data_IF_569938983449
#
_entry.id   IF_569938983449
#
_cell.length_a   1.000
_cell.length_b   1.000
_cell.length_c   1.000
_cell.angle_alpha   90.00
_cell.angle_beta   90.00
_cell.angle_gamma   90.00
#
_symmetry.space_group_name_H-M   'P 1'
#
loop_
_entity.id
_entity.type
_entity.pdbx_description
1 polymer ?
#
# COMPACT_ATOMS: atom_id res chain seq x y z
N UNK A 1 3.88 2.20 -1.99
CA UNK A 1 3.49 3.28 -1.07
C UNK A 1 2.16 2.98 -0.49
N UNK A 2 2.24 3.59 0.84
CA UNK A 2 1.68 3.65 2.02
C UNK A 2 0.74 4.97 2.54
N UNK A 3 -0.53 5.66 2.89
CA UNK A 3 -1.09 6.15 3.76
C UNK A 3 -2.59 5.59 3.96
N UNK A 4 -2.07 6.11 5.60
CA UNK A 4 -3.45 6.25 6.36
C UNK A 4 -2.87 6.56 8.06
N UNK A 5 -3.42 6.05 8.64
CA UNK A 5 -3.34 6.35 10.12
C UNK A 5 -2.02 6.03 10.99
N UNK A 6 -1.20 6.12 12.11
CA UNK A 6 0.27 5.96 11.95
C UNK A 6 0.16 3.89 12.72
N UNK A 7 -1.16 3.84 13.58
CA UNK A 7 -1.01 2.29 14.05
C UNK A 7 -1.24 1.55 12.72
N UNK A 8 -2.13 1.98 12.10
CA UNK A 8 -2.61 1.03 10.72
C UNK A 8 -1.18 0.83 9.82
N UNK A 9 -0.87 1.57 9.45
CA UNK A 9 0.32 2.02 8.75
C UNK A 9 1.91 1.29 9.01
N UNK A 10 1.88 1.36 10.64
CA UNK A 10 3.13 0.86 11.27
C UNK A 10 2.78 -0.92 11.19
N UNK A 11 1.57 -1.26 11.35
CA UNK A 11 1.38 -2.70 11.47
C UNK A 11 1.55 -2.64 9.61
N UNK A 12 0.59 -2.55 9.28
CA UNK A 12 0.98 -2.59 7.80
C UNK A 12 2.59 -3.16 6.88
N UNK A 13 3.28 -1.98 7.48
CA UNK A 13 4.92 -2.11 6.99
C UNK A 13 5.20 -2.92 7.81
N UNK A 14 5.07 -3.99 9.16
CA UNK A 14 5.95 -4.83 9.32
C UNK A 14 5.40 -6.02 8.53
N UNK A 15 3.94 -6.11 8.54
CA UNK A 15 3.58 -7.31 7.81
C UNK A 15 3.83 -7.25 6.39
N UNK A 16 3.77 -6.46 5.13
CA UNK A 16 4.37 -6.58 3.69
C UNK A 16 6.06 -6.48 4.13
N UNK A 17 6.92 -5.96 4.88
CA UNK A 17 8.01 -6.51 5.35
C UNK A 17 8.71 -7.85 5.62
N UNK A 18 7.33 -8.12 6.22
CA UNK A 18 7.48 -10.27 6.64
C UNK A 18 7.54 -10.83 4.85
N UNK A 19 6.60 -10.22 4.27
CA UNK A 19 6.48 -10.49 3.20
C UNK A 19 7.35 -10.28 2.13
N UNK A 20 8.42 -10.01 2.39
CA UNK A 20 9.46 -9.67 1.48
C UNK A 20 9.04 -8.41 0.71
N UNK A 21 7.84 -7.63 0.85
CA UNK A 21 7.67 -6.48 0.02
C UNK A 21 8.57 -5.01 0.58
N UNK A 22 8.89 -3.94 -0.12
CA UNK A 22 9.75 -2.91 0.32
C UNK A 22 8.94 -1.61 0.27
N UNK A 23 8.42 -1.41 1.49
CA UNK A 23 7.48 -0.22 1.48
C UNK A 23 8.61 1.36 1.46
N UNK A 24 8.47 1.92 -0.02
CA UNK A 24 9.23 2.60 0.05
C UNK A 24 8.73 3.87 0.01
N UNK A 25 7.79 4.49 0.32
CA UNK A 25 6.81 5.47 0.61
C UNK A 25 5.78 5.92 1.80
N UNK A 26 6.05 6.24 2.38
CA UNK A 26 4.84 5.88 3.77
C UNK A 26 4.52 7.21 4.25
N UNK A 27 3.49 7.54 3.87
CA UNK A 27 2.81 9.30 4.39
C UNK A 27 1.52 8.74 5.57
N UNK A 28 1.63 9.70 6.37
CA UNK A 28 0.59 9.69 7.43
C UNK A 28 0.25 11.38 7.55
N UNK A 29 -1.00 11.53 7.77
CA UNK A 29 -1.79 13.21 7.91
C UNK A 29 -1.48 13.40 9.34
N UNK A 30 -1.41 12.52 10.41
CA UNK A 30 -0.99 12.32 11.88
C UNK A 30 -0.14 13.21 12.29
N UNK A 31 0.66 13.75 12.73
CA UNK A 31 1.75 14.20 13.53
C UNK A 31 2.02 13.45 14.70
N UNK A 32 3.38 13.08 14.15
CA UNK A 32 4.15 12.02 15.67
C UNK A 32 5.35 12.07 15.62
N UNK A 33 6.48 12.46 15.74
CA UNK A 33 7.73 11.99 15.52
C UNK A 33 8.29 10.29 15.62
N UNK A 34 7.25 9.94 16.70
CA UNK A 34 7.21 8.42 17.15
C UNK A 34 6.98 7.34 16.26
N UNK A 35 6.54 7.59 14.71
CA UNK A 35 5.68 7.21 14.24
C UNK A 35 6.86 6.92 13.28
N UNK A 36 7.86 7.61 13.11
CA UNK A 36 8.89 7.82 11.76
C UNK A 36 9.83 7.36 12.19
N UNK A 37 10.51 7.03 13.64
CA UNK A 37 11.06 6.13 14.10
C UNK A 37 10.47 5.18 14.50
N UNK A 38 9.51 4.42 14.65
CA UNK A 38 9.17 3.37 14.33
C UNK A 38 9.52 2.45 13.14
N UNK A 39 8.87 3.15 12.09
CA UNK A 39 8.96 2.64 10.94
C UNK A 39 10.20 2.97 9.91
N UNK A 40 11.47 3.45 10.60
CA UNK A 40 13.01 3.25 10.14
C UNK A 40 13.60 2.42 10.98
N UNK A 41 12.89 2.00 11.87
CA UNK A 41 13.24 0.71 13.66
C UNK A 41 13.02 -0.53 11.93
N UNK A 42 11.97 -0.51 11.83
CA UNK A 42 11.11 -1.59 11.02
C UNK A 42 12.33 -2.37 9.58
N UNK A 43 11.91 -1.26 8.61
CA UNK A 43 12.82 -0.89 7.75
C UNK A 43 14.13 -1.05 7.39
N UNK A 44 15.02 -1.01 8.56
CA UNK A 44 16.34 -0.64 8.44
C UNK A 44 17.64 -1.34 7.65
N UNK A 45 17.21 -2.72 7.88
CA UNK A 45 17.52 -4.06 7.19
C UNK A 45 17.38 -4.14 5.65
N UNK A 46 15.89 -3.06 5.59
CA UNK A 46 15.14 -3.88 4.32
C UNK A 46 15.31 -2.87 3.08
N UNK A 47 15.06 -1.19 3.59
CA UNK A 47 14.68 -0.12 2.68
C UNK A 47 15.57 0.83 3.50
N UNK A 48 16.42 1.13 3.89
CA UNK A 48 17.77 2.35 4.54
C UNK A 48 17.43 3.65 4.47
N UNK A 49 17.05 3.71 3.12
CA UNK A 49 16.75 5.33 2.42
C UNK A 49 14.84 5.18 2.27
N UNK A 50 14.01 4.64 3.37
CA UNK A 50 12.56 5.24 3.38
C UNK A 50 12.52 6.07 3.74
N UNK A 51 11.28 6.56 2.21
CA UNK A 51 10.51 8.02 2.42
C UNK A 51 9.29 7.86 3.59
N UNK A 52 9.55 8.39 4.49
CA UNK A 52 8.61 8.44 5.70
C UNK A 52 8.60 9.95 6.13
N UNK A 53 6.83 10.18 6.23
CA UNK A 53 6.68 11.36 6.91
C UNK A 53 5.04 11.61 7.17
N UNK A 54 5.45 12.23 8.71
CA UNK A 54 4.38 12.66 9.76
C UNK A 54 4.15 13.77 9.79
N UNK A 55 2.69 13.78 9.52
CA UNK A 55 1.75 15.39 9.14
C UNK A 55 1.99 15.38 7.26
N UNK A 56 2.42 14.58 6.69
CA UNK A 56 2.35 15.10 5.25
C UNK A 56 0.58 14.53 4.83
N UNK A 57 0.56 14.80 3.36
CA UNK A 57 -0.33 15.15 2.38
C UNK A 57 -0.78 14.20 1.27
N UNK A 58 -1.25 13.57 0.59
CA UNK A 58 -1.42 12.85 -0.92
C UNK A 58 -0.74 13.61 -1.59
N UNK A 59 -0.36 14.57 -1.16
CA UNK A 59 0.09 15.21 -2.68
C UNK A 59 1.43 14.75 -2.51
N UNK A 60 2.39 15.23 -1.59
CA UNK A 60 3.39 14.56 -1.04
C UNK A 60 4.12 13.08 -1.49
N UNK A 61 2.83 12.41 -1.09
CA UNK A 61 2.93 10.98 -1.52
C UNK A 61 3.15 10.76 -2.99
N UNK A 62 2.08 11.49 -4.04
CA UNK A 62 1.98 11.94 -5.32
C UNK A 62 3.32 12.07 -5.50
N UNK A 63 4.13 13.38 -5.01
CA UNK A 63 5.18 13.51 -5.25
C UNK A 63 6.42 12.77 -5.28
N UNK A 64 6.53 12.12 -4.36
CA UNK A 64 7.03 10.99 -3.99
C UNK A 64 7.02 9.86 -5.36
N UNK A 65 5.92 9.49 -5.48
CA UNK A 65 5.57 8.04 -6.54
C UNK A 65 6.14 8.69 -7.54
N UNK A 66 6.26 9.98 -8.19
CA UNK A 66 6.95 10.58 -9.40
C UNK A 66 8.23 10.26 -9.59
N UNK A 67 9.18 10.89 -8.69
CA UNK A 67 10.60 10.26 -8.14
C UNK A 67 10.85 9.55 -8.35
N UNK A 68 10.09 8.20 -7.51
CA UNK A 68 10.67 6.98 -7.19
C UNK A 68 9.11 6.03 -7.25
N UNK A 69 9.27 5.72 -8.38
CA UNK A 69 7.75 4.83 -9.05
C UNK A 69 7.60 3.63 -8.14
N UNK A 70 6.43 3.55 -7.72
CA UNK A 70 6.15 1.96 -7.14
C UNK A 70 5.08 1.14 -7.60
N UNK A 71 4.96 -0.33 -7.26
CA UNK A 71 4.22 -1.08 -7.62
C UNK A 71 2.97 -1.83 -7.28
N UNK A 72 2.72 -0.60 -6.06
CA UNK A 72 1.43 -0.95 -5.45
C UNK A 72 1.31 0.49 -4.86
N UNK A 73 0.20 0.70 -4.45
CA UNK A 73 -0.53 1.57 -3.67
C UNK A 73 -1.56 1.02 -2.61
N UNK A 74 -1.02 1.69 -1.31
CA UNK A 74 -2.14 0.70 -0.49
C UNK A 74 -2.61 2.20 0.49
N UNK A 75 -3.96 2.43 0.04
CA UNK A 75 -4.86 3.56 1.08
C UNK A 75 -5.66 2.99 1.20
N UNK A 76 -6.75 4.15 1.25
CA UNK A 76 -8.39 4.81 1.42
C UNK A 76 -8.56 5.56 -0.57
N UNK A 77 -9.70 5.57 -0.20
CA UNK A 77 -10.50 6.19 -1.51
C UNK A 77 -9.72 7.01 -2.16
N UNK A 78 -9.06 8.22 -1.54
CA UNK A 78 -8.48 9.30 -2.54
C UNK A 78 -7.13 8.54 -3.26
N UNK A 79 -6.64 7.72 -3.23
CA UNK A 79 -5.10 6.88 -3.63
C UNK A 79 -5.85 6.46 -5.11
N UNK A 80 -7.00 6.16 -5.56
CA UNK A 80 -7.60 6.37 -7.13
C UNK A 80 -7.47 6.78 -7.81
N UNK A 81 -7.05 8.25 -7.34
CA UNK A 81 -6.75 9.46 -8.76
C UNK A 81 -5.03 9.18 -8.68
N UNK A 82 -4.43 8.50 -8.05
CA UNK A 82 -2.95 8.50 -7.85
C UNK A 82 -2.80 7.59 -8.88
N UNK A 83 -3.08 6.34 -8.41
CA UNK A 83 -2.93 4.98 -8.67
C UNK A 83 -3.54 5.37 -10.67
N UNK A 84 -4.73 6.03 -10.70
CA UNK A 84 -5.06 5.87 -12.32
C UNK A 84 -3.63 7.04 -12.92
N UNK A 85 -3.35 8.16 -12.57
CA UNK A 85 -2.57 9.09 -12.98
C UNK A 85 -1.25 8.27 -13.39
N UNK A 86 -0.98 7.68 -12.76
CA UNK A 86 0.39 7.13 -12.69
C UNK A 86 0.13 5.21 -12.83
N UNK A 87 -0.76 4.74 -13.31
CA UNK A 87 -0.97 3.30 -13.65
C UNK A 87 -0.62 2.40 -13.05
N UNK A 88 -0.35 2.53 -11.53
CA UNK A 88 -0.42 1.53 -10.26
C UNK A 88 -1.43 1.01 -9.87
N UNK A 89 -1.16 -0.40 -9.93
CA UNK A 89 -2.03 -1.33 -9.09
C UNK A 89 -2.55 -1.12 -7.63
N UNK A 90 -4.07 -0.92 -7.55
CA UNK A 90 -4.46 0.02 -5.96
C UNK A 90 -5.01 -1.09 -5.20
N UNK A 91 -4.36 -1.32 -3.51
CA UNK A 91 -5.64 -2.19 -2.87
C UNK A 91 -5.96 -0.98 -1.46
N UNK A 92 -7.56 -1.01 -1.63
CA UNK A 92 -8.19 -0.44 -1.24
C UNK A 92 -7.92 -0.76 0.19
N UNK A 93 -7.07 -0.19 1.56
CA UNK A 93 -6.89 -0.73 3.03
C UNK A 93 -6.92 0.73 3.79
N UNK A 94 -7.73 0.55 4.63
CA UNK A 94 -8.19 1.86 5.32
C UNK A 94 -9.66 2.64 5.14
N UNK A 95 -9.29 3.89 5.85
CA UNK A 95 -10.36 5.09 5.63
C UNK A 95 -10.59 6.16 5.41
N UNK A 96 -10.88 6.99 4.35
CA UNK A 96 -12.37 6.28 4.18
C UNK A 96 -12.58 5.48 2.97
N UNK A 97 -13.40 4.04 2.78
CA UNK A 97 -13.38 3.46 1.42
C UNK A 97 -14.88 3.74 0.78
N UNK A 98 -15.02 4.82 0.03
CA UNK A 98 -16.63 5.42 -0.52
C UNK A 98 -16.67 4.82 -1.76
N UNK A 99 -15.81 4.72 -2.43
CA UNK A 99 -16.64 3.41 -3.75
C UNK A 99 -16.43 1.81 -3.77
N UNK A 100 -16.09 1.34 -2.81
CA UNK A 100 -16.56 -0.20 -2.51
C UNK A 100 -17.67 -0.04 -1.71
N UNK A 101 -19.04 -0.55 -1.70
CA UNK A 101 -19.68 -1.70 -1.16
C UNK A 101 -19.48 -2.02 -0.19
N UNK A 102 -19.82 -1.99 1.15
CA UNK A 102 -19.25 -3.45 2.16
C UNK A 102 -18.13 -3.57 2.74
N UNK A 103 -17.05 -2.71 2.40
CA UNK A 103 -16.29 -3.38 2.82
C UNK A 103 -15.64 -3.36 4.45
N UNK A 104 -16.43 -2.21 5.38
CA UNK A 104 -16.47 -2.00 6.58
C UNK A 104 -16.77 -3.06 7.42
N UNK A 105 -17.79 -4.21 6.33
CA UNK A 105 -17.72 -5.10 7.98
C UNK A 105 -16.89 -6.68 7.72
N UNK A 106 -15.07 -6.43 6.76
CA UNK A 106 -14.90 -7.56 6.76
C UNK A 106 -13.54 -7.06 7.82
N UNK A 107 -12.71 -7.92 8.56
CA UNK A 107 -11.67 -8.19 9.14
C UNK A 107 -10.72 -7.62 8.97
N UNK A 108 -9.59 -6.29 9.52
CA UNK A 108 -8.41 -6.24 9.02
C UNK A 108 -7.68 -6.49 9.84
N UNK A 109 -7.66 -7.06 11.33
CA UNK A 109 -7.12 -7.67 12.21
C UNK A 109 -6.89 -8.95 12.17
N UNK A 110 -5.71 -9.24 13.09
CA UNK A 110 -5.59 -11.30 13.42
C UNK A 110 -5.44 -11.70 12.26
N UNK A 111 -5.30 -13.29 11.89
CA UNK A 111 -4.93 -14.01 11.04
C UNK A 111 -5.94 -14.01 9.95
N UNK A 112 -7.36 -14.11 10.00
CA UNK A 112 -8.20 -13.35 9.22
C UNK A 112 -7.74 -12.27 8.37
N UNK A 113 -7.80 -11.17 8.79
CA UNK A 113 -7.70 -10.03 8.39
C UNK A 113 -6.64 -9.78 7.35
N UNK A 114 -5.61 -10.73 8.12
CA UNK A 114 -3.86 -10.64 7.33
C UNK A 114 -4.18 -11.94 5.55
N UNK A 115 -4.62 -12.64 6.01
CA UNK A 115 -5.38 -13.72 5.02
C UNK A 115 -5.84 -13.05 3.80
N UNK A 116 -7.29 -12.12 3.90
CA UNK A 116 -7.90 -11.25 3.79
C UNK A 116 -6.89 -10.48 2.93
N UNK A 117 -6.14 -9.77 3.26
CA UNK A 117 -5.52 -8.59 2.80
C UNK A 117 -4.30 -9.01 1.95
N UNK A 118 -3.73 -10.49 2.16
CA UNK A 118 -2.57 -10.97 0.94
C UNK A 118 -3.56 -11.29 -0.16
N UNK A 119 -4.27 -12.09 -0.12
CA UNK A 119 -5.59 -12.24 -1.00
C UNK A 119 -5.76 -10.92 -1.96
N UNK A 120 -6.04 -10.19 -1.43
CA UNK A 120 -6.15 -8.78 -2.08
C UNK A 120 -4.77 -8.17 -2.70
N UNK A 121 -4.28 -8.16 -2.55
CA UNK A 121 -2.90 -7.84 -3.06
C UNK A 121 -2.63 -8.66 -4.11
N UNK A 122 -2.28 -10.19 -4.00
CA UNK A 122 -1.93 -11.28 -5.11
C UNK A 122 -3.10 -10.81 -6.16
N UNK A 123 -4.69 -11.04 -5.76
CA UNK A 123 -5.32 -10.52 -6.65
C UNK A 123 -5.12 -9.73 -7.56
N UNK A 124 -5.00 -7.98 -6.96
CA UNK A 124 -4.57 -6.82 -8.06
C UNK A 124 -3.06 -7.31 -8.51
N UNK A 125 -1.87 -7.98 -8.19
CA UNK A 125 -1.04 -8.21 -9.13
C UNK A 125 -1.16 -9.25 -10.13
N UNK A 126 -1.95 -10.32 -10.28
CA UNK A 126 -2.69 -11.19 -10.96
C UNK A 126 -3.40 -10.44 -11.78
N UNK A 127 -4.39 -9.73 -11.36
CA UNK A 127 -5.29 -8.90 -12.53
C UNK A 127 -4.50 -7.67 -13.36
N UNK A 128 -3.67 -7.34 -12.94
CA UNK A 128 -2.09 -6.51 -13.11
C UNK A 128 -1.60 -7.50 -14.49
N UNK A 129 -1.17 -8.21 -14.28
CA UNK A 129 -0.41 -9.53 -15.25
C UNK A 129 -1.12 -9.62 -16.12
N UNK A 130 -2.33 -9.96 -16.25
CA UNK A 130 -3.35 -10.50 -17.01
C UNK A 130 -3.79 -9.58 -17.76
N UNK A 131 -3.78 -8.14 -17.32
CA UNK A 131 -3.89 -6.77 -18.54
C UNK A 131 -3.28 -6.76 -19.29
N UNK A 132 -1.67 -6.71 -19.11
CA UNK A 132 0.00 -6.63 -19.27
C UNK A 132 0.01 -7.76 -20.27
N UNK A 133 -0.54 -8.78 -20.25
CA UNK A 133 -0.45 -9.87 -21.08
C UNK A 133 -0.55 -9.94 -22.65
N UNK A 134 -0.33 -10.49 -23.21
CA UNK A 134 -0.07 -10.46 -24.73
C UNK A 134 -0.92 -11.88 -25.03
N UNK A 135 -1.75 -11.98 -26.03
CA UNK A 135 -2.44 -13.06 -26.19
C UNK A 135 -2.22 -14.09 -26.88
N UNK A 136 -0.46 -14.14 -26.56
CA UNK A 136 0.31 -15.78 -26.63
C UNK A 136 0.71 -15.87 -25.42
N UNK A 137 0.80 -14.82 -24.28
CA UNK A 137 1.89 -14.75 -23.11
C UNK A 137 0.71 -15.04 -21.67
N UNK A 138 -0.92 -14.77 -22.45
CA UNK A 138 -2.11 -15.21 -20.86
C UNK A 138 -1.85 -16.70 -20.68
N UNK A 139 -1.69 -17.41 -19.82
CA UNK A 139 -2.01 -18.55 -19.38
C UNK A 139 -3.00 -18.64 -18.32
N UNK A 140 -3.62 -19.99 -18.71
CA UNK A 140 -4.88 -20.32 -17.64
C UNK A 140 -4.28 -20.26 -16.36
N UNK A 141 -2.96 -20.99 -16.24
CA UNK A 141 -2.84 -20.95 -15.06
C UNK A 141 -1.24 -20.70 -14.75
N UNK A 142 -0.90 -19.66 -13.38
CA UNK A 142 0.62 -19.37 -13.30
C UNK A 142 1.45 -20.56 -12.35
#
# INVERSE_FOLDING_TARGET
ALVGDPDQLISLTQFLTELDMKPISIVTGTSGKAFEARIRKILKDTVPDVNVRAGGDMFLLHQWIKNEPVDLIIGNTYCKYIAKDEDIPFVRFGFPIEDRIGHSIFPTVGYQGGMRLLEKILDVFMDRQDRDATDTTIELQM
#
